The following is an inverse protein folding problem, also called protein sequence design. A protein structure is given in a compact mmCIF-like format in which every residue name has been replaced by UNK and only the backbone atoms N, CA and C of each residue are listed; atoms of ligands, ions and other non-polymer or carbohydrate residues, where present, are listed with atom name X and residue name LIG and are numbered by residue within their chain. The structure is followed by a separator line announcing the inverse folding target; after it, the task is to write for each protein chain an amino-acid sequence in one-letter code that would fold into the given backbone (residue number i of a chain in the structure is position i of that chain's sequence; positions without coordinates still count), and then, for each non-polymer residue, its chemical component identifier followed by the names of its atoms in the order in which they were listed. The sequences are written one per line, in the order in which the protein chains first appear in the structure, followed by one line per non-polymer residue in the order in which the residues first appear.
data_IF_404797517172
#
_entry.id   IF_404797517172
#
_cell.length_a   1.000
_cell.length_b   1.000
_cell.length_c   1.000
_cell.angle_alpha   90.00
_cell.angle_beta   90.00
_cell.angle_gamma   90.00
#
_symmetry.space_group_name_H-M   'P 1'
#
loop_
_entity.id
_entity.type
_entity.pdbx_description
1 polymer ?
#
# COMPACT_ATOMS: atom_id res chain seq x y z
N UNK A 1 -3.84 45.82 -40.43
CA UNK A 1 -3.31 44.64 -39.48
C UNK A 1 -2.73 44.23 -38.28
N UNK A 2 -4.41 44.19 -37.18
CA UNK A 2 -3.84 44.55 -36.18
C UNK A 2 -2.50 42.77 -35.63
N UNK A 3 -2.18 42.95 -34.99
CA UNK A 3 -0.80 42.34 -34.43
C UNK A 3 -2.05 41.37 -33.40
N UNK A 4 -2.59 40.55 -33.47
CA UNK A 4 -2.79 40.04 -32.44
C UNK A 4 -1.70 39.30 -30.88
N UNK A 5 -1.45 40.25 -30.53
CA UNK A 5 -0.45 39.60 -29.57
C UNK A 5 -0.31 38.32 -28.45
N UNK A 6 -0.49 37.48 -29.41
CA UNK A 6 -0.08 35.93 -28.69
C UNK A 6 -0.11 36.04 -27.49
N UNK A 7 -0.49 35.73 -26.32
CA UNK A 7 -0.40 35.80 -24.82
C UNK A 7 0.18 34.16 -24.26
N UNK A 8 1.53 33.67 -24.18
CA UNK A 8 1.75 32.47 -23.69
C UNK A 8 1.98 32.47 -21.57
N UNK A 9 1.99 31.39 -21.47
CA UNK A 9 2.23 31.14 -20.05
C UNK A 9 3.44 30.75 -19.93
N UNK A 10 4.00 31.52 -18.90
CA UNK A 10 5.33 31.20 -17.89
C UNK A 10 5.41 29.93 -17.61
N UNK A 11 6.67 29.12 -17.78
CA UNK A 11 6.47 28.24 -17.32
C UNK A 11 7.58 27.82 -16.32
N UNK A 12 8.32 29.17 -15.77
CA UNK A 12 8.91 29.01 -15.03
C UNK A 12 8.62 29.05 -13.44
N UNK A 13 8.89 28.19 -12.60
CA UNK A 13 8.22 27.89 -10.88
C UNK A 13 8.16 29.04 -10.38
N UNK A 14 7.12 29.01 -9.92
CA UNK A 14 6.45 30.00 -9.00
C UNK A 14 5.70 31.03 -9.91
N UNK A 15 6.48 31.06 -11.16
CA UNK A 15 5.87 32.74 -12.08
C UNK A 15 3.79 32.52 -12.60
N UNK A 16 3.95 31.30 -13.16
CA UNK A 16 2.38 31.42 -13.70
C UNK A 16 1.93 32.26 -14.81
N UNK A 17 2.56 33.57 -14.65
CA UNK A 17 2.20 34.87 -15.32
C UNK A 17 1.64 34.20 -16.85
N UNK A 18 0.32 35.26 -17.20
CA UNK A 18 0.65 35.12 -18.92
C UNK A 18 1.17 36.46 -19.36
N UNK A 19 2.25 36.20 -20.55
CA UNK A 19 3.66 36.81 -20.96
C UNK A 19 3.26 37.17 -22.70
N UNK A 20 3.50 38.21 -23.02
CA UNK A 20 3.36 38.33 -24.60
C UNK A 20 5.04 38.76 -24.78
N UNK A 21 5.43 38.25 -26.19
CA UNK A 21 6.95 38.51 -26.43
C UNK A 21 6.97 39.90 -26.51
N UNK A 22 6.58 40.99 -27.03
CA UNK A 22 6.77 42.28 -26.81
C UNK A 22 7.07 42.88 -25.64
N UNK A 23 6.78 41.73 -24.56
CA UNK A 23 6.22 42.54 -23.18
C UNK A 23 7.07 41.63 -22.03
N UNK A 24 8.36 41.35 -22.49
CA UNK A 24 9.48 40.25 -22.12
C UNK A 24 10.23 41.00 -21.34
N UNK A 25 10.66 41.82 -20.23
CA UNK A 25 11.65 42.77 -19.86
C UNK A 25 11.86 41.47 -18.72
N UNK A 26 13.74 41.60 -18.67
CA UNK A 26 14.32 41.01 -17.85
C UNK A 26 14.46 41.24 -16.41
N UNK A 27 13.02 41.50 -15.88
CA UNK A 27 12.77 41.61 -14.57
C UNK A 27 11.58 41.52 -14.46
N UNK A 28 10.81 41.29 -15.90
CA UNK A 28 9.47 40.62 -15.79
C UNK A 28 8.94 39.16 -14.77
N UNK A 29 9.58 38.45 -14.84
CA UNK A 29 9.48 36.83 -14.76
C UNK A 29 9.89 36.88 -12.98
N UNK A 30 8.94 37.43 -11.82
CA UNK A 30 9.34 36.64 -10.65
C UNK A 30 9.54 34.80 -10.51
N UNK A 31 10.74 33.93 -10.25
CA UNK A 31 10.49 32.94 -10.23
C UNK A 31 11.47 32.00 -9.40
N UNK A 32 11.15 30.63 -9.03
CA UNK A 32 12.43 29.66 -8.60
C UNK A 32 12.98 28.87 -9.21
N UNK A 33 14.32 27.95 -8.99
CA UNK A 33 14.88 27.13 -10.00
C UNK A 33 15.25 26.11 -10.05
N UNK A 34 14.98 25.13 -9.06
CA UNK A 34 14.85 24.28 -8.36
C UNK A 34 14.05 23.39 -7.07
N UNK A 35 13.25 22.90 -7.59
CA UNK A 35 12.65 21.81 -6.00
C UNK A 35 13.89 20.99 -5.59
N UNK A 36 13.60 21.21 -3.96
CA UNK A 36 14.35 20.26 -2.82
C UNK A 36 13.30 19.15 -2.47
N UNK A 37 13.60 18.20 -2.50
CA UNK A 37 12.46 17.43 -1.32
C UNK A 37 13.74 16.49 -0.69
N UNK A 38 13.48 16.43 0.82
CA UNK A 38 13.69 15.88 1.71
C UNK A 38 13.37 15.96 3.17
N UNK A 39 13.20 14.73 3.25
CA UNK A 39 12.30 14.44 4.96
C UNK A 39 10.79 14.88 4.96
N UNK A 40 10.47 14.81 3.89
CA UNK A 40 8.95 15.45 3.42
C UNK A 40 8.92 16.91 3.12
N UNK A 41 9.89 17.56 3.38
CA UNK A 41 10.09 18.77 3.29
C UNK A 41 10.24 19.24 1.56
N UNK A 42 9.74 20.12 1.29
CA UNK A 42 9.85 20.51 -0.06
C UNK A 42 10.60 22.09 -0.04
N UNK A 43 11.52 22.17 -0.44
CA UNK A 43 12.14 23.37 -0.51
C UNK A 43 12.84 24.16 -1.76
N UNK A 44 12.84 24.76 -2.02
CA UNK A 44 13.52 25.86 -2.90
C UNK A 44 14.92 26.14 -2.80
N UNK A 45 15.73 25.77 -4.10
CA UNK A 45 17.30 25.74 -4.08
C UNK A 45 17.80 26.87 -4.12
N UNK A 46 17.34 27.60 -4.31
CA UNK A 46 17.58 29.78 -4.57
C UNK A 46 17.79 30.05 -3.31
N UNK A 47 16.57 29.88 -2.29
CA UNK A 47 16.19 31.02 -1.16
C UNK A 47 15.74 29.94 0.02
N UNK A 48 16.18 28.50 0.19
CA UNK A 48 15.71 27.85 1.21
C UNK A 48 14.48 27.94 1.71
N UNK A 49 13.74 28.41 1.37
CA UNK A 49 12.21 28.77 1.71
C UNK A 49 11.70 27.72 1.33
N UNK A 50 10.57 27.10 2.58
CA UNK A 50 10.33 25.67 3.13
C UNK A 50 8.96 25.19 3.47
N UNK A 51 8.13 23.90 2.57
CA UNK A 51 7.04 23.86 3.33
C UNK A 51 6.80 22.49 3.33
N UNK A 52 6.14 21.92 4.35
CA UNK A 52 5.44 20.13 4.78
C UNK A 52 4.37 20.59 3.54
N UNK A 53 3.44 21.23 3.44
CA UNK A 53 2.07 20.87 2.61
C UNK A 53 2.86 21.38 0.94
N UNK A 54 2.21 21.30 -0.03
CA UNK A 54 2.14 21.29 -1.52
C UNK A 54 1.85 22.30 -2.34
N UNK A 55 0.58 22.86 -1.46
CA UNK A 55 0.01 23.87 -2.26
C UNK A 55 1.01 25.32 -1.58
N UNK A 56 0.89 25.21 -0.36
CA UNK A 56 1.83 26.38 0.40
C UNK A 56 3.08 26.54 -0.51
N UNK A 57 3.65 25.34 -0.71
CA UNK A 57 5.30 25.29 -1.50
C UNK A 57 5.36 25.49 -2.61
N UNK A 58 3.92 25.89 -3.70
CA UNK A 58 3.59 26.43 -4.84
C UNK A 58 3.44 28.02 -4.80
N UNK A 59 2.74 28.42 -3.59
CA UNK A 59 2.12 29.69 -3.43
C UNK A 59 3.73 30.42 -2.88
N UNK A 60 4.85 30.06 -2.37
CA UNK A 60 5.83 30.49 -2.13
C UNK A 60 6.34 31.27 -3.46
N UNK A 61 6.20 32.66 -3.09
CA UNK A 61 6.51 34.19 -4.40
C UNK A 61 8.35 33.54 -4.65
N UNK A 62 8.57 34.19 -5.75
CA UNK A 62 9.95 33.76 -6.65
C UNK A 62 10.92 34.15 -6.11
N UNK A 63 12.12 33.37 -6.61
CA UNK A 63 13.38 34.10 -5.36
C UNK A 63 14.34 35.07 -6.59
N UNK A 64 14.12 34.76 -7.72
CA UNK A 64 15.26 35.48 -8.79
C UNK A 64 13.89 35.97 -9.63
N UNK A 65 14.73 37.00 -10.30
CA UNK A 65 14.22 38.19 -11.38
C UNK A 65 14.68 37.35 -12.96
N UNK A 66 13.87 37.68 -14.08
CA UNK A 66 14.38 37.38 -15.23
C UNK A 66 13.31 37.41 -16.37
N UNK A 67 13.30 37.05 -17.33
CA UNK A 67 12.69 36.79 -18.40
C UNK A 67 11.76 35.54 -18.56
N UNK A 68 10.09 36.18 -18.55
CA UNK A 68 9.53 35.00 -19.03
C UNK A 68 9.75 34.11 -19.69
N UNK A 69 9.51 33.04 -20.22
CA UNK A 69 9.83 31.96 -21.07
C UNK A 69 8.56 30.78 -20.86
N UNK A 70 8.52 30.02 -22.29
CA UNK A 70 7.14 29.14 -22.41
C UNK A 70 8.39 27.38 -22.67
N UNK A 71 9.43 27.66 -22.58
CA UNK A 71 10.36 26.44 -22.45
C UNK A 71 10.18 25.87 -20.71
N UNK A 72 9.71 24.74 -20.62
CA UNK A 72 9.80 24.00 -19.37
C UNK A 72 11.27 23.23 -19.21
N UNK A 73 11.39 24.12 -18.18
CA UNK A 73 12.59 23.76 -17.64
C UNK A 73 13.65 22.55 -16.84
N UNK A 74 14.21 21.76 -17.81
CA UNK A 74 14.54 20.92 -17.08
C UNK A 74 15.50 20.45 -15.97
N UNK A 75 14.83 19.55 -14.99
CA UNK A 75 15.50 19.93 -13.90
C UNK A 75 16.14 18.44 -13.87
N UNK A 76 17.42 18.73 -13.96
CA UNK A 76 17.97 17.40 -14.32
C UNK A 76 18.22 17.33 -12.51
N UNK A 77 18.19 15.60 -12.23
CA UNK A 77 18.03 15.15 -10.48
C UNK A 77 19.50 14.97 -10.57
N UNK A 78 19.79 15.66 -9.45
CA UNK A 78 21.41 16.19 -8.90
C UNK A 78 21.88 14.56 -8.52
N UNK A 79 22.56 13.76 -8.93
CA UNK A 79 22.79 12.55 -8.49
C UNK A 79 23.68 13.11 -6.75
N UNK A 80 23.20 12.26 -6.20
CA UNK A 80 23.65 12.62 -4.96
C UNK A 80 24.76 11.51 -4.63
N UNK A 81 25.93 12.19 -4.37
CA UNK A 81 27.19 11.27 -4.01
C UNK A 81 26.84 10.58 -2.95
N UNK A 82 26.86 8.73 -2.92
CA UNK A 82 26.79 8.16 -1.48
C UNK A 82 28.42 8.19 -0.96
N UNK A 83 27.91 8.45 0.27
CA UNK A 83 28.81 8.31 1.16
C UNK A 83 28.67 7.35 1.98
N UNK A 84 29.69 6.70 2.23
CA UNK A 84 29.78 5.22 2.82
C UNK A 84 29.34 4.56 4.11
N UNK A 85 28.47 3.44 4.53
CA UNK A 85 28.02 2.87 6.00
C UNK A 85 29.06 2.78 6.79
N UNK A 86 28.88 3.37 8.29
CA UNK A 86 29.84 2.85 9.44
C UNK A 86 29.44 1.55 9.67
N UNK A 87 30.94 1.17 10.19
CA UNK A 87 31.21 -0.40 10.32
C UNK A 87 30.47 -0.63 11.57
N UNK A 88 29.71 -1.97 12.03
CA UNK A 88 29.39 -2.70 13.14
C UNK A 88 30.08 -3.28 13.94
N UNK A 89 30.64 -3.52 15.45
CA UNK A 89 30.97 -4.29 15.92
C UNK A 89 29.82 -4.71 17.46
N UNK A 90 30.55 -5.61 18.18
CA UNK A 90 29.35 -6.27 19.15
C UNK A 90 29.05 -6.42 20.22
N UNK A 91 27.58 -6.10 20.92
CA UNK A 91 27.74 -6.86 22.31
C UNK A 91 26.91 -8.29 23.27
N UNK A 92 27.25 -9.12 23.03
CA UNK A 92 26.91 -9.88 24.37
C UNK A 92 25.41 -10.01 24.95
N UNK A 93 25.13 -11.46 24.95
CA UNK A 93 23.98 -12.19 25.72
C UNK A 93 23.76 -11.56 26.67
N UNK A 94 21.94 -11.76 27.10
CA UNK A 94 21.82 -12.27 27.90
C UNK A 94 20.12 -12.82 27.75
N UNK A 95 19.70 -13.52 28.68
CA UNK A 95 18.36 -14.15 29.16
C UNK A 95 17.50 -14.82 28.00
N UNK A 96 16.78 -16.04 28.01
CA UNK A 96 15.98 -16.46 26.79
C UNK A 96 14.38 -16.97 27.49
N UNK A 97 13.90 -16.07 27.77
CA UNK A 97 12.42 -16.51 27.43
C UNK A 97 11.62 -15.58 26.72
N UNK A 98 11.47 -14.62 26.11
CA UNK A 98 10.94 -13.18 25.60
C UNK A 98 11.21 -13.12 23.95
N UNK A 99 12.23 -13.52 23.60
CA UNK A 99 12.27 -14.00 22.22
C UNK A 99 11.20 -14.99 21.36
N UNK A 100 10.91 -15.96 22.06
CA UNK A 100 9.92 -16.36 21.46
C UNK A 100 8.56 -16.09 21.34
N UNK A 101 8.38 -15.24 19.67
CA UNK A 101 6.90 -14.63 19.55
C UNK A 101 5.70 -15.18 20.22
N UNK A 102 5.54 -16.38 20.12
CA UNK A 102 4.82 -17.82 20.35
C UNK A 102 4.18 -17.50 21.64
N UNK A 103 5.31 -17.10 22.29
CA UNK A 103 5.31 -17.50 23.99
C UNK A 103 4.70 -16.16 24.30
N UNK A 104 5.44 -15.55 24.01
CA UNK A 104 4.94 -13.54 24.47
C UNK A 104 3.08 -13.45 24.00
N UNK A 105 2.98 -14.48 22.94
CA UNK A 105 1.60 -14.04 22.45
C UNK A 105 0.51 -14.87 22.74
N UNK A 106 0.94 -15.91 24.13
CA UNK A 106 0.40 -16.89 25.16
C UNK A 106 0.12 -17.78 24.64
N UNK A 107 0.66 -18.44 23.36
CA UNK A 107 0.56 -19.92 23.06
C UNK A 107 1.80 -20.80 23.27
N UNK A 108 1.60 -22.14 23.84
CA UNK A 108 2.21 -22.79 24.09
C UNK A 108 3.47 -23.28 22.67
N UNK A 109 4.78 -23.98 23.44
CA UNK A 109 4.99 -24.66 22.17
C UNK A 109 6.56 -25.95 22.41
N UNK A 110 6.45 -26.81 21.82
CA UNK A 110 6.79 -27.97 21.91
C UNK A 110 8.53 -27.82 22.41
N UNK A 111 9.01 -26.64 22.63
CA UNK A 111 10.68 -26.42 22.68
C UNK A 111 10.49 -26.47 24.21
N UNK A 112 9.00 -26.13 25.26
CA UNK A 112 9.15 -25.47 26.77
C UNK A 112 8.00 -26.30 27.38
N UNK A 113 7.58 -27.32 26.91
CA UNK A 113 6.74 -28.54 27.47
C UNK A 113 7.19 -29.28 28.78
N UNK A 114 6.32 -28.73 30.00
CA UNK A 114 6.30 -29.23 31.08
C UNK A 114 7.25 -28.95 32.08
N UNK A 115 6.72 -28.25 33.05
CA UNK A 115 6.56 -28.76 34.49
C UNK A 115 5.61 -28.45 35.09
N UNK A 116 5.14 -28.62 36.35
CA UNK A 116 3.60 -28.43 36.79
C UNK A 116 3.59 -28.88 38.53
N UNK A 117 2.95 -27.44 38.97
CA UNK A 117 2.62 -27.96 40.25
C UNK A 117 3.32 -27.86 41.87
N UNK A 118 2.93 -27.56 42.86
CA UNK A 118 1.73 -27.74 43.73
C UNK A 118 1.37 -27.04 44.66
N UNK A 119 -0.23 -26.87 45.04
CA UNK A 119 -0.81 -26.76 46.87
C UNK A 119 -0.74 -25.22 47.49
N UNK A 120 -2.09 -24.17 47.46
CA UNK A 120 -3.29 -24.46 47.88
C UNK A 120 -3.17 -24.30 49.84
N UNK A 121 -3.87 -23.84 50.03
CA UNK A 121 -5.40 -23.50 50.29
C UNK A 121 -5.37 -21.96 50.34
N UNK A 122 -6.06 -21.08 50.93
CA UNK A 122 -7.61 -21.21 52.25
C UNK A 122 -8.59 -20.09 51.21
N UNK A 123 -9.91 -20.01 51.26
CA UNK A 123 -10.96 -20.57 52.08
C UNK A 123 -11.17 -19.32 52.77
N UNK A 124 -12.68 -18.95 53.55
CA UNK A 124 -13.77 -19.25 53.08
C UNK A 124 -15.15 -18.45 52.80
N UNK A 125 -16.62 -18.52 52.25
CA UNK A 125 -17.17 -19.82 51.91
C UNK A 125 -17.72 -19.67 50.41
N UNK A 126 -18.41 -19.38 49.99
CA UNK A 126 -20.33 -19.18 50.08
C UNK A 126 -21.35 -19.16 49.17
N UNK A 127 -22.00 -19.48 48.54
CA UNK A 127 -23.30 -20.28 49.02
C UNK A 127 -24.19 -20.40 47.95
N UNK A 128 -25.09 -21.29 48.44
CA UNK A 128 -26.38 -21.90 47.35
C UNK A 128 -26.04 -22.48 45.67
N UNK A 129 -26.94 -23.63 45.14
CA UNK A 129 -28.22 -23.76 45.61
C UNK A 129 -29.59 -23.47 45.07
N UNK A 130 -30.42 -24.10 44.27
CA UNK A 130 -29.97 -25.26 43.67
C UNK A 130 -31.22 -25.40 42.27
N UNK A 131 -30.71 -26.44 41.38
CA UNK A 131 -32.17 -26.98 40.75
C UNK A 131 -32.62 -26.33 39.12
N UNK A 132 -33.09 -26.94 38.32
CA UNK A 132 -33.43 -28.37 38.12
C UNK A 132 -33.93 -28.52 36.73
N UNK A 133 -34.31 -29.43 36.27
CA UNK A 133 -34.43 -29.76 34.38
C UNK A 133 -36.08 -29.31 34.29
N UNK A 134 -36.98 -29.08 33.63
CA UNK A 134 -36.62 -29.99 32.13
C UNK A 134 -37.57 -28.94 30.71
N UNK A 135 -37.37 -29.40 29.45
CA UNK A 135 -38.34 -29.75 28.24
C UNK A 135 -39.24 -28.47 27.87
N UNK A 136 -38.77 -28.22 26.47
CA UNK A 136 -39.75 -28.20 25.26
C UNK A 136 -40.84 -26.87 25.28
N UNK A 137 -41.16 -25.85 24.83
CA UNK A 137 -41.86 -25.49 23.91
C UNK A 137 -40.90 -24.58 22.51
N UNK A 138 -40.83 -25.08 21.50
CA UNK A 138 -40.56 -24.61 20.04
C UNK A 138 -41.06 -23.34 19.79
N UNK A 139 -40.66 -22.38 19.53
CA UNK A 139 -40.42 -21.26 18.30
C UNK A 139 -39.69 -20.04 17.80
N UNK A 140 -38.90 -20.19 17.15
CA UNK A 140 -38.43 -18.71 16.51
C UNK A 140 -37.56 -19.52 15.34
N UNK A 141 -38.05 -19.32 13.95
CA UNK A 141 -37.20 -20.13 12.74
C UNK A 141 -36.68 -18.72 12.37
N UNK A 142 -35.38 -18.82 12.20
CA UNK A 142 -34.36 -18.21 11.38
C UNK A 142 -34.19 -17.87 10.25
N UNK A 143 -34.17 -17.07 9.13
CA UNK A 143 -34.67 -17.39 7.64
C UNK A 143 -32.83 -17.58 7.50
N UNK A 144 -32.48 -18.16 6.54
CA UNK A 144 -31.29 -18.30 6.07
C UNK A 144 -31.43 -17.52 4.46
N UNK A 145 -30.43 -16.76 3.97
CA UNK A 145 -31.15 -16.21 3.09
C UNK A 145 -30.70 -17.60 1.79
N UNK A 146 -31.66 -17.58 0.77
CA UNK A 146 -31.12 -18.32 -0.22
C UNK A 146 -29.71 -17.72 -0.95
N UNK A 147 -28.54 -18.89 -0.98
CA UNK A 147 -27.32 -18.97 -1.78
C UNK A 147 -27.52 -18.89 -3.04
N UNK A 148 -27.19 -18.21 -3.42
CA UNK A 148 -27.13 -17.92 -5.50
C UNK A 148 -27.18 -19.37 -6.03
N UNK A 149 -28.00 -19.15 -6.69
CA UNK A 149 -28.06 -21.08 -7.65
C UNK A 149 -26.89 -21.25 -8.49
N UNK A 150 -26.29 -22.24 -8.36
CA UNK A 150 -25.09 -22.86 -8.74
C UNK A 150 -25.57 -23.19 -10.42
N UNK A 151 -24.88 -22.12 -11.37
CA UNK A 151 -25.17 -22.60 -12.55
C UNK A 151 -24.53 -23.55 -13.11
N UNK A 152 -25.14 -24.15 -13.79
CA UNK A 152 -24.91 -25.54 -14.44
C UNK A 152 -24.44 -25.04 -15.78
N UNK A 153 -22.93 -24.27 -15.93
CA UNK A 153 -22.52 -24.31 -16.95
C UNK A 153 -22.09 -25.06 -18.09
N UNK A 154 -22.51 -25.13 -19.60
CA UNK A 154 -21.53 -26.01 -20.19
C UNK A 154 -20.26 -26.35 -20.00
N UNK A 155 -19.48 -28.12 -19.84
CA UNK A 155 -18.33 -28.36 -19.50
C UNK A 155 -17.69 -28.11 -20.89
N UNK A 156 -18.17 -27.86 -22.08
CA UNK A 156 -17.03 -27.11 -23.01
C UNK A 156 -17.41 -25.50 -23.08
N UNK A 157 -17.95 -24.43 -22.64
CA UNK A 157 -18.23 -23.57 -22.40
C UNK A 157 -16.98 -22.33 -21.89
N UNK A 158 -16.51 -21.68 -23.06
CA UNK A 158 -15.48 -20.82 -22.35
C UNK A 158 -15.84 -19.58 -21.41
N UNK A 159 -15.02 -19.55 -20.31
CA UNK A 159 -15.24 -19.07 -18.95
C UNK A 159 -14.18 -17.89 -18.72
N UNK A 160 -13.85 -16.68 -18.16
CA UNK A 160 -13.07 -16.43 -18.12
C UNK A 160 -12.56 -16.42 -16.86
N UNK A 161 -11.85 -16.04 -16.05
CA UNK A 161 -10.75 -16.57 -14.87
C UNK A 161 -10.75 -15.74 -13.89
N UNK A 162 -11.76 -15.32 -13.08
CA UNK A 162 -11.11 -13.86 -12.07
C UNK A 162 -10.70 -14.16 -11.22
N UNK A 163 -10.03 -15.32 -10.88
CA UNK A 163 -8.73 -15.18 -10.10
C UNK A 163 -7.35 -13.84 -10.61
N UNK A 164 -6.74 -13.80 -9.50
CA UNK A 164 -6.39 -12.70 -8.95
C UNK A 164 -4.49 -12.66 -9.40
N UNK A 165 -4.57 -11.98 -11.11
CA UNK A 165 -3.52 -12.60 -11.52
C UNK A 165 -3.44 -13.45 -12.77
N UNK A 166 -4.64 -14.10 -12.80
CA UNK A 166 -4.97 -14.97 -13.87
C UNK A 166 -5.65 -14.38 -15.43
N UNK A 167 -6.79 -14.24 -15.17
CA UNK A 167 -7.62 -13.32 -16.26
C UNK A 167 -7.59 -14.10 -17.31
N UNK A 168 -7.39 -15.94 -17.25
CA UNK A 168 -7.04 -16.00 -18.77
C UNK A 168 -8.76 -17.34 -18.90
N UNK A 169 -9.14 -16.98 -20.07
CA UNK A 169 -10.46 -17.93 -20.35
C UNK A 169 -9.93 -19.19 -20.70
N UNK A 170 -10.60 -20.34 -19.96
CA UNK A 170 -10.93 -21.48 -19.58
C UNK A 170 -11.91 -22.63 -20.22
N UNK A 171 -11.98 -23.86 -20.20
CA UNK A 171 -13.10 -24.51 -20.21
C UNK A 171 -13.45 -25.38 -18.77
N UNK A 172 -13.93 -26.18 -18.57
CA UNK A 172 -14.38 -26.73 -17.14
C UNK A 172 -13.55 -28.14 -17.76
N UNK A 173 -14.09 -28.66 -18.62
CA UNK A 173 -13.17 -29.97 -19.12
C UNK A 173 -11.61 -30.10 -19.20
N UNK A 174 -11.04 -28.69 -19.58
CA UNK A 174 -9.25 -28.35 -18.93
C UNK A 174 -8.97 -27.71 -17.85
N UNK A 175 -9.97 -27.36 -16.79
CA UNK A 175 -10.03 -27.12 -15.24
C UNK A 175 -9.67 -28.32 -14.54
N UNK A 176 -8.25 -28.32 -13.85
CA UNK A 176 -7.78 -29.33 -12.47
C UNK A 176 -6.76 -28.52 -11.88
N UNK A 177 -5.99 -28.92 -10.53
CA UNK A 177 -5.89 -28.46 -9.15
C UNK A 177 -4.50 -27.52 -9.99
N UNK A 178 -3.76 -27.24 -10.75
CA UNK A 178 -2.42 -26.66 -11.19
C UNK A 178 -2.87 -26.08 -12.24
N UNK A 179 -4.20 -25.95 -13.12
CA UNK A 179 -4.05 -24.94 -13.96
C UNK A 179 -3.62 -23.36 -14.44
N UNK A 180 -4.59 -22.95 -13.19
CA UNK A 180 -4.68 -21.46 -12.64
C UNK A 180 -3.25 -21.08 -11.70
N UNK A 181 -2.52 -20.41 -12.21
CA UNK A 181 -2.02 -19.71 -11.22
C UNK A 181 -2.55 -17.96 -11.15
N UNK A 182 -2.19 -18.28 -9.80
CA UNK A 182 -3.01 -16.46 -9.03
C UNK A 182 -2.04 -16.33 -7.79
N UNK A 183 -2.75 -15.06 -7.16
CA UNK A 183 -2.76 -14.75 -5.95
C UNK A 183 -4.14 -15.07 -4.91
N UNK A 184 -4.44 -15.69 -4.17
CA UNK A 184 -5.69 -15.66 -3.33
C UNK A 184 -5.38 -14.76 -2.09
N UNK A 185 -4.53 -14.10 -1.92
CA UNK A 185 -4.59 -12.88 -1.02
C UNK A 185 -4.98 -11.74 -1.06
N UNK A 186 -5.45 -10.95 -0.50
CA UNK A 186 -5.88 -9.58 -1.14
C UNK A 186 -4.73 -8.62 -1.34
N UNK A 187 -4.88 -7.85 -2.14
CA UNK A 187 -3.54 -7.03 -1.91
C UNK A 187 -3.37 -5.74 -1.05
N UNK A 188 -1.93 -5.27 -0.99
CA UNK A 188 -1.35 -5.10 0.07
C UNK A 188 -1.20 -3.65 -0.25
N UNK A 189 -1.36 -2.19 0.17
CA UNK A 189 -1.15 -0.90 0.34
C UNK A 189 -0.19 -0.32 1.29
N UNK A 190 0.78 -0.52 1.40
CA UNK A 190 1.62 0.22 2.90
C UNK A 190 2.56 1.03 2.60
N UNK A 191 2.96 1.88 2.93
CA UNK A 191 4.45 3.02 3.19
C UNK A 191 4.94 3.10 1.67
N UNK A 192 3.67 3.58 0.59
CA UNK A 192 3.89 3.66 -0.68
C UNK A 192 4.27 1.85 -1.49
N UNK A 193 4.33 0.93 -1.22
CA UNK A 193 5.04 -0.39 -1.41
C UNK A 193 3.69 -1.25 -2.02
N UNK A 194 3.22 -1.59 -2.45
CA UNK A 194 2.30 -1.98 -3.38
C UNK A 194 2.76 -4.35 -2.88
N UNK A 195 1.82 -5.13 -3.25
CA UNK A 195 2.13 -6.31 -2.64
C UNK A 195 1.03 -7.48 -2.52
N UNK A 196 0.84 -8.63 -2.63
CA UNK A 196 0.08 -9.54 -1.99
C UNK A 196 0.41 -9.95 -0.51
N UNK A 197 -0.83 -10.17 -0.17
CA UNK A 197 -0.95 -10.88 0.99
C UNK A 197 -0.58 -12.65 1.08
N UNK A 198 -0.58 -12.82 -0.19
CA UNK A 198 0.00 -14.42 -0.01
C UNK A 198 1.27 -14.75 -0.41
N UNK A 199 1.63 -13.61 -0.45
CA UNK A 199 3.05 -13.95 -1.24
C UNK A 199 3.79 -12.36 -0.63
N UNK A 200 5.46 -12.15 0.06
CA UNK A 200 5.65 -11.12 0.95
C UNK A 200 6.52 -10.36 -0.30
N UNK A 201 6.23 -10.99 -1.34
CA UNK A 201 6.93 -9.70 -3.07
C UNK A 201 6.34 -8.43 -2.32
N UNK A 202 6.89 -7.17 -2.64
CA UNK A 202 6.71 -5.73 -2.47
C UNK A 202 7.42 -5.16 -2.80
N UNK A 203 6.65 -4.37 -3.84
CA UNK A 203 7.24 -3.39 -5.37
C UNK A 203 6.88 -1.78 -5.25
N UNK A 204 7.57 -1.09 -5.35
CA UNK A 204 7.60 0.57 -5.46
C UNK A 204 6.71 0.58 -6.67
N UNK A 205 6.98 0.67 -7.50
CA UNK A 205 5.99 0.95 -9.10
C UNK A 205 4.68 -0.04 -9.25
N UNK A 206 4.07 0.34 -10.14
CA UNK A 206 2.39 0.56 -10.05
C UNK A 206 2.64 -0.70 -11.35
N UNK A 207 3.03 -0.61 -12.63
CA UNK A 207 3.43 -1.63 -13.50
C UNK A 207 4.19 -2.78 -13.02
N UNK A 208 5.32 -2.79 -12.46
CA UNK A 208 5.91 -3.88 -11.24
C UNK A 208 4.64 -4.46 -10.43
N UNK A 209 4.33 -3.93 -9.98
CA UNK A 209 2.90 -4.46 -9.30
C UNK A 209 1.83 -5.42 -10.28
N UNK A 210 1.96 -4.89 -11.22
CA UNK A 210 1.06 -5.81 -12.03
C UNK A 210 1.53 -6.69 -13.27
N UNK A 211 2.92 -6.89 -12.60
CA UNK A 211 3.63 -8.19 -13.33
C UNK A 211 4.13 -8.96 -12.39
N UNK A 212 3.76 -8.61 -10.98
CA UNK A 212 3.86 -9.85 -9.72
C UNK A 212 3.95 -11.32 -10.63
N UNK A 213 4.68 -12.28 -10.36
CA UNK A 213 4.28 -13.70 -11.17
C UNK A 213 3.13 -14.33 -9.64
N UNK A 214 2.57 -15.05 -10.12
CA UNK A 214 1.45 -15.64 -9.23
C UNK A 214 2.26 -16.42 -8.17
N UNK A 215 1.88 -16.48 -7.21
CA UNK A 215 2.24 -17.30 -6.29
C UNK A 215 1.65 -18.71 -5.71
N UNK A 216 0.38 -19.33 -6.52
CA UNK A 216 -0.13 -19.92 -5.91
C UNK A 216 -1.24 -20.72 -7.52
N UNK A 217 -0.76 -22.31 -6.94
CA UNK A 217 -1.33 -22.93 -8.26
C UNK A 217 -2.94 -23.33 -7.68
N UNK A 218 -4.08 -23.14 -8.55
CA UNK A 218 -5.44 -23.98 -8.17
C UNK A 218 -6.42 -24.14 -9.61
N UNK A 219 -7.51 -24.24 -9.24
CA UNK A 219 -8.32 -24.50 -10.15
C UNK A 219 -8.81 -22.95 -10.56
N UNK A 220 -8.98 -22.97 -11.46
CA UNK A 220 -9.54 -21.56 -12.19
C UNK A 220 -11.24 -21.42 -11.73
N UNK A 221 -11.24 -20.17 -11.50
CA UNK A 221 -12.57 -19.82 -10.72
C UNK A 221 -13.43 -18.48 -11.84
N UNK A 222 -14.72 -18.53 -12.20
CA UNK A 222 -15.23 -17.62 -12.97
C UNK A 222 -16.24 -16.99 -12.04
N UNK A 223 -16.07 -17.20 -10.65
CA UNK A 223 -17.30 -16.34 -9.83
C UNK A 223 -16.70 -16.56 -8.26
N UNK A 224 -15.40 -15.67 -8.51
CA UNK A 224 -14.48 -15.78 -6.51
C UNK A 224 -15.75 -14.74 -5.92
N UNK A 225 -16.00 -15.40 -4.72
CA UNK A 225 -16.66 -14.25 -3.75
C UNK A 225 -15.61 -13.60 -3.21
N UNK A 226 -16.02 -12.42 -3.00
CA UNK A 226 -15.12 -10.88 -3.21
C UNK A 226 -14.85 -10.36 -1.91
#
# INVERSE_FOLDING_TARGET
MEKTSIKARCQRLGCNAMFSEDDNSDNSCQYHESPIFHDGIKEWSCCKKRSHDFSLFMEIPGCKTGKHTTEKQVITPVKKNTVAPPTVAPLTNASSKDSCSRCRQGFFCSDHGSQSKPVNIVRDKSVNVSGATCADSNSTVQAQAPKPPKKIVDINEPQVCKNKGCGQTFKEKDNHDTACSYHPGPAIFHDRMRGWKCCDVHVKEFDEFMTIPPCTKGWHNADPES
#
